data_IF_035012033787
#
_entry.id   IF_035012033787
#
_cell.length_a   1.000
_cell.length_b   1.000
_cell.length_c   1.000
_cell.angle_alpha   90.00
_cell.angle_beta   90.00
_cell.angle_gamma   90.00
#
_symmetry.space_group_name_H-M   'P 1'
#
loop_
_entity.id
_entity.type
_entity.pdbx_description
1 polymer ?
#
# COMPACT_ATOMS: atom_id res chain seq x y z
N UNK A 1 7.23 13.85 -36.36
CA UNK A 1 6.13 13.37 -35.99
C UNK A 1 6.52 12.04 -34.57
N UNK A 2 6.73 13.03 -33.65
CA UNK A 2 7.68 11.87 -32.47
C UNK A 2 6.49 11.97 -31.54
N UNK A 3 5.87 10.90 -31.25
CA UNK A 3 5.24 10.73 -29.74
C UNK A 3 6.04 9.96 -28.57
N UNK A 4 6.76 10.63 -27.69
CA UNK A 4 6.77 10.12 -26.85
C UNK A 4 5.50 9.88 -26.11
N UNK A 5 5.78 8.25 -25.74
CA UNK A 5 4.64 7.65 -25.25
C UNK A 5 4.57 7.94 -24.04
N UNK A 6 4.07 9.14 -23.49
CA UNK A 6 4.18 9.41 -21.63
C UNK A 6 3.85 8.19 -21.22
N UNK A 7 4.51 7.69 -19.84
CA UNK A 7 4.43 5.90 -19.23
C UNK A 7 2.86 6.51 -19.00
N UNK A 8 2.24 5.31 -18.96
CA UNK A 8 0.70 5.02 -19.15
C UNK A 8 0.63 5.27 -17.50
N UNK A 9 -0.20 6.78 -17.11
CA UNK A 9 -0.40 6.89 -15.79
C UNK A 9 -1.71 5.51 -15.56
N UNK A 10 -1.28 5.38 -14.45
CA UNK A 10 -2.53 4.61 -13.75
C UNK A 10 -3.56 5.56 -13.48
N UNK A 11 -4.69 5.30 -14.22
CA UNK A 11 -5.79 6.07 -13.78
C UNK A 11 -6.19 6.24 -12.23
N UNK A 12 -5.78 5.24 -11.61
CA UNK A 12 -6.00 4.89 -9.93
C UNK A 12 -5.28 6.08 -9.26
N UNK A 13 -3.65 6.14 -9.58
CA UNK A 13 -2.81 6.81 -9.26
C UNK A 13 -3.12 8.37 -9.34
N UNK A 14 -3.57 8.83 -10.72
CA UNK A 14 -3.70 10.34 -11.07
C UNK A 14 -5.24 10.31 -10.00
N UNK A 15 -6.26 9.42 -10.25
CA UNK A 15 -7.26 9.75 -9.29
C UNK A 15 -7.04 10.03 -7.80
N UNK A 16 -5.84 9.29 -7.41
CA UNK A 16 -5.71 9.47 -5.58
C UNK A 16 -4.68 10.44 -5.44
N UNK A 17 -4.06 11.08 -6.35
CA UNK A 17 -3.12 12.26 -6.26
C UNK A 17 -4.20 13.57 -5.94
N UNK A 18 -5.63 13.43 -6.72
CA UNK A 18 -6.12 14.69 -6.81
C UNK A 18 -7.08 15.06 -5.70
N UNK A 19 -6.96 13.78 -4.46
CA UNK A 19 -7.59 13.12 -3.14
C UNK A 19 -7.03 14.22 -2.13
N UNK A 20 -5.91 14.74 -2.52
CA UNK A 20 -4.88 15.05 -1.81
C UNK A 20 -4.33 16.70 -2.11
N UNK A 21 -3.92 17.45 -1.25
CA UNK A 21 -3.32 18.36 -1.14
C UNK A 21 -1.98 18.52 -2.11
N UNK A 22 -1.70 19.19 -2.38
CA UNK A 22 -0.08 19.62 -2.88
C UNK A 22 1.08 19.27 -2.00
N UNK A 23 0.70 19.91 -0.84
CA UNK A 23 1.68 20.26 0.68
C UNK A 23 1.78 18.35 0.92
N UNK A 24 0.43 17.84 1.04
CA UNK A 24 0.71 16.28 1.73
C UNK A 24 0.90 15.85 0.98
N UNK A 25 1.33 15.67 -0.70
CA UNK A 25 2.00 15.15 -1.24
C UNK A 25 3.60 14.82 -1.52
N UNK A 26 3.82 16.37 -1.05
CA UNK A 26 5.28 16.79 -1.20
C UNK A 26 5.50 15.84 0.21
N UNK A 27 5.16 16.55 1.22
CA UNK A 27 5.52 15.45 2.82
C UNK A 27 5.37 14.10 2.48
N UNK A 28 4.30 13.63 2.09
CA UNK A 28 4.45 12.36 1.80
C UNK A 28 5.10 11.63 1.02
N UNK A 29 6.19 11.95 -0.29
CA UNK A 29 7.27 12.08 -0.72
C UNK A 29 8.48 12.38 -0.37
N UNK A 30 8.37 12.83 0.88
CA UNK A 30 9.64 13.06 1.47
C UNK A 30 9.83 12.21 2.80
N UNK A 31 8.79 11.39 2.79
CA UNK A 31 8.62 10.63 3.53
C UNK A 31 9.09 9.16 3.06
N UNK A 32 8.52 9.22 1.92
CA UNK A 32 9.03 7.91 1.07
C UNK A 32 10.17 7.79 0.74
N UNK A 33 10.90 9.10 0.50
CA UNK A 33 12.14 9.07 -0.18
C UNK A 33 13.36 8.31 1.17
N UNK A 34 13.03 9.22 2.68
CA UNK A 34 13.32 8.34 3.36
C UNK A 34 13.39 7.51 3.85
N UNK A 35 12.55 6.59 3.48
CA UNK A 35 12.11 4.96 4.06
C UNK A 35 12.67 3.99 2.87
N UNK A 36 12.75 4.87 1.58
CA UNK A 36 13.86 3.88 0.38
C UNK A 36 14.95 4.05 0.48
N UNK A 37 15.47 4.90 0.91
CA UNK A 37 16.88 4.98 1.61
C UNK A 37 17.42 4.73 2.68
N UNK A 38 16.74 3.96 3.32
CA UNK A 38 16.72 2.49 4.54
C UNK A 38 17.17 1.42 4.12
N UNK A 39 16.07 1.48 2.95
CA UNK A 39 15.70 0.30 2.58
C UNK A 39 16.83 -0.18 1.29
N UNK A 40 17.70 0.99 1.39
CA UNK A 40 18.97 0.18 0.31
C UNK A 40 18.67 0.26 -1.04
N UNK A 41 17.45 1.34 -1.77
CA UNK A 41 17.00 0.81 -2.93
C UNK A 41 17.18 2.10 -4.28
N UNK A 42 18.54 2.93 -3.46
CA UNK A 42 18.22 4.13 -4.23
C UNK A 42 17.92 4.70 -4.34
N UNK A 43 16.37 5.19 -2.97
CA UNK A 43 15.62 6.05 -3.26
C UNK A 43 14.43 5.23 -4.30
N UNK A 44 14.14 4.11 -4.94
CA UNK A 44 13.23 3.81 -5.86
C UNK A 44 11.83 3.28 -4.91
N UNK A 45 12.10 2.05 -3.81
CA UNK A 45 10.59 1.38 -3.51
C UNK A 45 11.23 1.23 -1.41
N UNK A 46 10.05 1.13 -1.00
CA UNK A 46 10.52 0.43 0.63
C UNK A 46 9.97 -0.81 0.87
N UNK A 47 11.14 -1.36 0.90
CA UNK A 47 11.51 -2.55 1.62
C UNK A 47 10.44 -3.29 2.65
N UNK A 48 10.02 -4.80 2.28
CA UNK A 48 9.02 -5.26 3.32
C UNK A 48 9.57 -4.27 5.07
N UNK A 49 10.88 -5.28 5.39
CA UNK A 49 11.53 -5.02 6.89
C UNK A 49 11.76 -3.47 7.04
N UNK A 50 12.02 -2.75 6.36
CA UNK A 50 11.58 -0.84 6.67
C UNK A 50 10.19 -0.78 6.53
N UNK A 51 9.40 -1.27 6.14
CA UNK A 51 8.18 -1.06 6.14
C UNK A 51 7.51 -0.95 7.46
N UNK A 52 7.78 -2.51 7.95
CA UNK A 52 7.03 -3.32 8.85
C UNK A 52 7.25 -2.61 10.16
N UNK A 53 9.03 -2.14 10.29
CA UNK A 53 9.57 -1.95 11.16
C UNK A 53 9.06 -0.18 11.75
N UNK A 54 8.96 0.61 10.49
CA UNK A 54 8.38 1.89 10.60
C UNK A 54 7.16 2.18 11.58
N UNK A 55 6.04 0.81 10.70
CA UNK A 55 4.63 1.17 11.22
C UNK A 55 4.52 0.41 12.42
N UNK A 56 5.61 -0.32 13.43
CA UNK A 56 5.14 -1.05 14.22
C UNK A 56 4.90 -2.72 14.10
N UNK A 57 4.53 -3.21 12.53
CA UNK A 57 3.57 -4.25 12.20
C UNK A 57 4.76 -5.06 12.30
N UNK A 58 4.63 -6.05 12.88
CA UNK A 58 5.37 -8.02 12.96
C UNK A 58 4.26 -8.96 12.90
N UNK A 59 5.24 -9.73 11.78
CA UNK A 59 4.91 -11.21 11.51
C UNK A 59 3.55 -11.11 10.46
N UNK A 60 2.78 -11.97 10.62
CA UNK A 60 1.54 -12.20 9.00
C UNK A 60 0.92 -11.25 9.08
N UNK A 61 0.82 -10.18 9.74
CA UNK A 61 -0.18 -8.87 9.69
C UNK A 61 0.35 -7.70 8.67
N UNK A 62 1.72 -7.63 9.11
CA UNK A 62 2.76 -7.25 8.54
C UNK A 62 2.79 -7.39 7.03
N UNK A 63 3.19 -8.43 7.00
CA UNK A 63 3.38 -9.15 5.24
C UNK A 63 2.34 -8.92 4.65
N UNK A 64 1.12 -9.29 5.25
CA UNK A 64 -0.48 -9.13 4.66
C UNK A 64 -0.56 -7.42 4.67
N UNK A 65 -0.36 -6.89 5.09
CA UNK A 65 -0.31 -5.17 5.17
C UNK A 65 0.92 -5.05 3.81
N UNK A 66 1.69 -5.04 3.64
CA UNK A 66 2.48 -4.58 2.69
C UNK A 66 1.77 -5.22 1.26
N UNK A 67 1.80 -6.48 1.15
CA UNK A 67 0.76 -7.04 0.11
C UNK A 67 -0.32 -6.53 -0.39
N UNK A 68 -1.39 -6.01 0.09
CA UNK A 68 -2.15 -5.32 0.08
C UNK A 68 -1.63 -3.96 -0.49
N UNK A 69 -0.97 -3.07 0.50
CA UNK A 69 -0.79 -2.14 -0.55
C UNK A 69 0.02 -2.21 -1.65
N UNK A 70 0.83 -2.75 -2.02
CA UNK A 70 1.45 -2.92 -2.88
C UNK A 70 0.60 -3.87 -4.45
N UNK A 71 -0.20 -3.90 -3.98
CA UNK A 71 -1.59 -4.45 -4.50
C UNK A 71 -1.30 -5.88 -5.56
N UNK A 72 -0.68 -6.84 -4.36
CA UNK A 72 -0.52 -8.24 -4.51
C UNK A 72 0.97 -8.48 -5.61
N UNK A 73 1.50 -7.66 -5.99
CA UNK A 73 2.58 -7.72 -6.97
C UNK A 73 3.63 -8.75 -6.22
N UNK A 74 3.77 -8.83 -4.99
CA UNK A 74 4.84 -9.69 -4.47
C UNK A 74 6.16 -9.38 -5.05
N UNK A 75 6.64 -8.28 -5.36
CA UNK A 75 7.94 -7.94 -5.72
C UNK A 75 8.82 -7.57 -4.89
N UNK A 76 8.19 -7.43 -3.42
CA UNK A 76 8.78 -7.22 -2.49
C UNK A 76 9.11 -5.39 -2.61
N UNK A 77 8.38 -4.77 -2.96
CA UNK A 77 9.10 -3.21 -3.32
C UNK A 77 7.61 -2.36 -3.48
N UNK A 78 7.38 -1.49 -2.56
CA UNK A 78 6.44 -0.26 -2.45
C UNK A 78 6.84 0.65 -2.92
N UNK A 79 6.19 1.46 -4.09
CA UNK A 79 6.42 2.23 -4.93
C UNK A 79 5.95 3.59 -4.15
N UNK A 80 6.33 4.93 -4.22
CA UNK A 80 5.43 5.80 -3.83
C UNK A 80 4.00 5.91 -4.83
N UNK A 81 3.54 5.50 -5.66
CA UNK A 81 2.51 5.20 -6.30
C UNK A 81 1.51 4.10 -5.50
N UNK A 82 1.99 3.21 -4.90
CA UNK A 82 1.31 2.59 -4.15
C UNK A 82 0.88 2.88 -2.88
N UNK A 83 2.16 3.74 -2.20
CA UNK A 83 1.69 4.52 -1.34
C UNK A 83 0.74 5.46 -1.02
N UNK A 84 0.69 6.54 -1.86
CA UNK A 84 -0.61 7.25 -2.55
C UNK A 84 -1.63 6.61 -2.79
N UNK A 85 -1.73 5.38 -3.54
CA UNK A 85 -2.92 4.69 -4.11
C UNK A 85 -3.65 4.33 -2.48
N UNK A 86 -2.92 3.31 -1.62
CA UNK A 86 -3.59 2.68 -0.44
C UNK A 86 -4.25 4.16 0.54
N UNK A 87 -3.15 5.21 0.76
CA UNK A 87 -3.55 6.25 1.64
C UNK A 87 -4.97 6.63 1.06
N UNK A 88 -4.99 7.03 -0.43
CA UNK A 88 -6.32 7.46 -0.77
C UNK A 88 -7.56 6.85 -0.39
N UNK A 89 -7.34 5.42 -0.55
CA UNK A 89 -7.94 4.25 -0.15
C UNK A 89 -8.79 4.33 1.60
N UNK A 90 -7.47 4.41 2.05
CA UNK A 90 -7.82 4.18 3.25
C UNK A 90 -8.43 5.60 4.09
N UNK A 91 -7.81 7.16 3.64
CA UNK A 91 -8.31 8.39 4.53
C UNK A 91 -9.06 9.06 3.76
N UNK A 92 -9.42 8.61 2.36
CA UNK A 92 -10.30 9.48 0.98
C UNK A 92 -11.55 8.77 0.82
N UNK A 93 -11.03 7.18 0.67
CA UNK A 93 -12.20 6.25 -0.02
C UNK A 93 -13.57 6.61 0.56
N UNK A 94 -14.47 5.86 -0.31
CA UNK A 94 -15.53 6.09 0.32
C UNK A 94 -16.21 4.73 1.07
N UNK A 95 -17.14 4.64 2.09
CA UNK A 95 -17.00 3.75 3.53
C UNK A 95 -17.07 2.32 3.02
N UNK A 96 -17.66 2.05 1.66
CA UNK A 96 -17.48 0.55 1.10
C UNK A 96 -16.19 0.13 0.63
N UNK A 97 -15.40 1.56 -0.01
CA UNK A 97 -13.87 1.03 -0.44
C UNK A 97 -12.98 0.79 1.15
N UNK A 98 -13.14 1.45 2.16
CA UNK A 98 -12.89 1.43 3.29
C UNK A 98 -13.03 0.15 3.95
N UNK A 99 -13.88 -0.36 4.55
CA UNK A 99 -14.54 -1.52 4.44
C UNK A 99 -13.76 -3.05 3.55
N UNK A 100 -13.87 -2.56 1.99
CA UNK A 100 -13.34 -3.65 1.64
C UNK A 100 -11.66 -3.96 2.22
N UNK A 101 -11.14 -2.85 2.01
CA UNK A 101 -9.94 -2.36 2.68
C UNK A 101 -9.04 -2.81 3.84
N UNK A 102 -9.90 -3.01 4.84
CA UNK A 102 -10.04 -3.35 5.95
C UNK A 102 -10.06 -4.85 6.44
N UNK A 103 -11.25 -5.51 5.20
CA UNK A 103 -11.53 -6.77 5.33
C UNK A 103 -10.52 -7.54 4.40
N UNK A 104 -9.72 -6.97 3.51
CA UNK A 104 -9.10 -7.58 2.97
C UNK A 104 -7.93 -8.02 3.39
N UNK A 105 -7.46 -6.87 4.77
CA UNK A 105 -6.40 -6.48 5.43
C UNK A 105 -6.62 -7.98 6.95
N UNK A 106 -7.68 -8.36 7.73
CA UNK A 106 -8.08 -9.31 8.32
C UNK A 106 -8.77 -10.37 7.73
N UNK A 107 -8.54 -10.83 6.22
CA UNK A 107 -8.22 -12.10 5.74
C UNK A 107 -7.16 -12.56 5.62
N UNK A 108 -6.58 -12.78 6.74
CA UNK A 108 -5.55 -13.60 7.01
C UNK A 108 -5.24 -14.61 6.02
N UNK A 109 -6.57 -15.75 5.39
CA UNK A 109 -5.85 -16.63 4.63
C UNK A 109 -6.03 -15.91 3.43
N UNK A 110 -6.61 -14.70 2.82
CA UNK A 110 -6.98 -14.48 1.47
C UNK A 110 -8.05 -15.60 1.07
N UNK A 111 -8.80 -16.12 2.05
CA UNK A 111 -9.93 -17.31 1.73
C UNK A 111 -11.35 -16.36 0.98
N UNK A 112 -11.63 -15.41 1.50
CA UNK A 112 -12.14 -14.14 1.96
C UNK A 112 -13.08 -14.06 3.30
N UNK A 113 -12.64 -14.89 4.36
CA UNK A 113 -13.53 -15.08 5.60
C UNK A 113 -12.56 -14.71 6.43
N UNK A 114 -13.23 -13.42 7.23
CA UNK A 114 -12.37 -12.67 8.54
C UNK A 114 -12.71 -14.03 9.58
N UNK A 115 -11.57 -14.63 9.95
CA UNK A 115 -11.62 -15.99 10.89
C UNK A 115 -12.95 -16.27 11.72
N UNK A 116 -14.10 -16.50 11.44
CA UNK A 116 -14.69 -17.32 12.86
C UNK A 116 -13.48 -18.62 13.50
N UNK A 117 -13.43 -18.14 14.85
CA UNK A 117 -13.34 -19.23 15.88
C UNK A 117 -13.25 -20.51 15.03
N UNK A 118 -12.24 -21.33 14.42
CA UNK A 118 -12.12 -23.07 14.47
C UNK A 118 -12.20 -23.61 15.96
N UNK A 119 -13.21 -23.66 16.50
CA UNK A 119 -13.67 -24.68 17.36
C UNK A 119 -13.64 -25.86 16.79
N UNK A 120 -12.34 -26.28 17.09
CA UNK A 120 -12.12 -27.95 16.92
C UNK A 120 -13.20 -28.75 16.98
N UNK A 121 -14.11 -29.35 16.88
CA UNK A 121 -14.91 -30.55 17.57
C UNK A 121 -14.24 -31.52 18.00
N UNK A 122 -13.60 -31.73 18.93
CA UNK A 122 -13.12 -32.50 19.79
C UNK A 122 -13.52 -34.12 19.14
#
# INVERSE_FOLDING_TARGET
>A
MGNAQSPSSDPRYASACRAFTQHYLEELKSLFASLAAKSQSNGQYISPSVFQSYFGLNGPLGERMFDLITQQRHDHKLTFQDLVIAKATYEKGANNEIEEFLYRLLDVNGDGIVGGLILNPL
#
